data_IF_696354265339
#
_entry.id   IF_696354265339
#
_cell.length_a   1.000
_cell.length_b   1.000
_cell.length_c   1.000
_cell.angle_alpha   90.00
_cell.angle_beta   90.00
_cell.angle_gamma   90.00
#
_symmetry.space_group_name_H-M   'P 1'
#
loop_
_entity.id
_entity.type
_entity.pdbx_description
1 polymer ?
#
# COMPACT_ATOMS: atom_id res chain seq x y z
N UNK A 1 5.44 4.58 11.69
CA UNK A 1 4.77 5.39 10.47
C UNK A 1 3.56 6.10 11.37
N UNK A 2 3.27 5.91 12.54
CA UNK A 2 1.93 6.56 13.04
C UNK A 2 2.53 8.24 13.82
N UNK A 3 3.69 8.21 14.12
CA UNK A 3 3.85 9.82 14.31
C UNK A 3 3.95 10.63 12.89
N UNK A 4 4.61 9.90 12.04
CA UNK A 4 4.06 10.49 10.27
C UNK A 4 2.78 11.35 10.24
N UNK A 5 1.63 10.01 10.62
CA UNK A 5 0.07 10.61 10.21
C UNK A 5 -0.27 11.66 11.22
N UNK A 6 0.02 11.38 12.12
CA UNK A 6 -0.03 12.68 13.44
C UNK A 6 0.73 13.89 13.05
N UNK A 7 2.08 14.17 12.55
CA UNK A 7 2.20 15.11 12.04
C UNK A 7 1.81 15.74 10.83
N UNK A 8 1.31 14.40 9.80
CA UNK A 8 0.56 15.27 8.74
C UNK A 8 -1.11 16.12 8.89
N UNK A 9 -1.54 15.10 10.45
CA UNK A 9 -2.67 15.96 10.72
C UNK A 9 -2.65 16.88 11.35
N UNK A 10 -1.58 17.38 11.92
CA UNK A 10 -1.66 18.34 13.21
C UNK A 10 -1.04 19.34 12.24
N UNK A 11 -0.51 19.24 10.96
CA UNK A 11 0.32 20.57 10.38
C UNK A 11 -0.53 20.87 9.26
N UNK A 12 -1.74 19.84 8.68
CA UNK A 12 -2.97 20.05 8.15
C UNK A 12 -3.72 21.11 9.57
N UNK A 13 -4.03 20.94 10.13
CA UNK A 13 -4.92 22.28 11.15
C UNK A 13 -3.72 23.15 11.54
N UNK A 14 -2.94 23.44 11.49
CA UNK A 14 -2.18 24.54 11.46
C UNK A 14 -1.54 25.64 10.40
N UNK A 15 -1.68 24.99 9.36
CA UNK A 15 -1.61 25.75 8.00
C UNK A 15 -2.55 26.07 7.21
N UNK A 16 -3.84 25.28 7.45
CA UNK A 16 -5.17 25.17 6.87
C UNK A 16 -5.46 27.25 6.41
N UNK A 17 -4.94 27.96 7.55
CA UNK A 17 -4.56 29.46 7.57
C UNK A 17 -4.38 29.82 6.23
N UNK A 18 -3.58 29.16 5.88
CA UNK A 18 -2.27 29.66 5.06
C UNK A 18 -2.66 28.59 2.96
N UNK A 19 -3.78 27.76 3.57
CA UNK A 19 -3.80 27.55 2.28
C UNK A 19 -2.85 26.54 1.66
N UNK A 20 -2.34 25.85 2.86
CA UNK A 20 -1.57 24.62 2.45
C UNK A 20 -2.35 23.08 3.23
N UNK A 21 -1.84 22.36 1.71
CA UNK A 21 -2.53 20.95 2.51
C UNK A 21 -1.16 19.75 2.83
N UNK A 22 -1.69 19.09 3.47
CA UNK A 22 -0.89 18.08 4.15
C UNK A 22 -1.09 16.78 3.93
N UNK A 23 -0.49 15.49 3.84
CA UNK A 23 -1.34 14.28 3.31
C UNK A 23 -0.11 13.59 3.38
N UNK A 24 -0.22 12.25 4.37
CA UNK A 24 0.28 11.02 4.60
C UNK A 24 0.56 10.39 3.28
N UNK A 25 1.25 10.18 2.73
CA UNK A 25 1.44 9.60 1.37
C UNK A 25 2.38 7.95 1.46
N UNK A 26 1.39 6.39 1.62
CA UNK A 26 1.93 5.40 1.99
C UNK A 26 1.95 4.87 0.52
N UNK A 27 3.26 4.33 0.46
CA UNK A 27 3.36 3.43 -0.88
C UNK A 27 3.51 2.44 -0.71
N UNK A 28 3.20 0.67 -1.60
CA UNK A 28 3.24 -0.13 -1.09
C UNK A 28 4.76 -0.82 -0.69
N UNK A 29 5.12 -2.26 -1.32
CA UNK A 29 6.46 -2.78 -1.50
C UNK A 29 7.09 -1.74 -2.65
N UNK A 30 8.21 -0.50 -2.45
CA UNK A 30 8.97 0.04 -3.42
C UNK A 30 10.20 -0.63 -3.99
N UNK A 31 10.56 -1.03 -5.11
CA UNK A 31 11.76 -1.43 -5.64
C UNK A 31 12.70 -0.45 -5.98
N UNK A 32 13.23 0.15 -4.64
CA UNK A 32 14.47 0.98 -4.31
C UNK A 32 15.37 -0.03 -4.73
N UNK A 33 16.93 1.15 -5.22
CA UNK A 33 17.91 0.68 -5.12
C UNK A 33 18.47 0.09 -4.38
N UNK A 34 18.37 0.60 -2.84
CA UNK A 34 18.84 -0.55 -1.88
C UNK A 34 18.02 -2.11 -1.54
N UNK A 35 16.79 -1.82 -1.84
CA UNK A 35 16.20 -3.24 -2.07
C UNK A 35 16.48 -3.89 -3.15
N UNK A 36 16.34 -3.63 -4.18
CA UNK A 36 17.36 -4.44 -5.21
C UNK A 36 18.76 -4.89 -4.94
N UNK A 37 19.57 -3.88 -4.71
CA UNK A 37 20.92 -4.79 -3.95
C UNK A 37 20.83 -5.89 -2.72
N UNK A 38 20.33 -5.39 -1.89
CA UNK A 38 19.32 -6.36 -0.83
C UNK A 38 19.28 -7.97 -1.52
N UNK A 39 18.20 -7.84 -2.58
CA UNK A 39 17.52 -8.83 -2.96
C UNK A 39 19.11 -9.59 -3.72
N UNK A 40 19.75 -8.79 -4.61
CA UNK A 40 21.21 -9.39 -5.07
C UNK A 40 21.93 -10.35 -4.39
N UNK A 41 22.27 -9.66 -2.98
CA UNK A 41 22.85 -10.36 -1.95
C UNK A 41 22.37 -11.28 -1.22
N UNK A 42 21.05 -11.69 -1.88
CA UNK A 42 19.76 -12.88 -0.92
C UNK A 42 20.06 -12.45 0.24
N UNK A 43 19.81 -11.16 0.93
CA UNK A 43 19.11 -10.53 2.42
C UNK A 43 17.93 -10.49 1.85
N UNK A 44 17.17 -9.45 1.19
CA UNK A 44 15.90 -9.48 0.89
C UNK A 44 15.07 -9.91 1.39
N UNK A 45 15.00 -11.55 1.58
CA UNK A 45 13.54 -12.01 2.04
C UNK A 45 13.74 -12.22 3.52
N UNK A 46 15.12 -11.92 4.37
CA UNK A 46 15.33 -11.75 5.85
C UNK A 46 14.67 -10.35 6.35
N UNK A 47 15.09 -9.65 5.28
CA UNK A 47 14.81 -8.19 5.83
C UNK A 47 13.04 -7.62 5.34
N UNK A 48 12.32 -8.31 4.58
CA UNK A 48 11.04 -8.04 4.18
C UNK A 48 10.12 -9.07 4.67
N UNK A 49 10.67 -10.32 5.50
CA UNK A 49 9.86 -11.20 5.56
C UNK A 49 9.07 -11.90 4.89
N UNK A 50 9.88 -12.42 3.50
CA UNK A 50 9.72 -12.73 1.94
C UNK A 50 8.70 -11.97 0.82
N UNK A 51 8.80 -11.05 1.51
CA UNK A 51 7.84 -9.83 -0.45
C UNK A 51 8.60 -10.25 -0.80
N UNK A 52 8.16 -10.00 -2.17
CA UNK A 52 8.29 -10.56 -3.48
C UNK A 52 8.65 -9.22 -4.10
N UNK A 53 10.34 -8.49 -4.66
CA UNK A 53 10.49 -7.25 -5.43
C UNK A 53 9.79 -7.50 -7.05
N UNK A 54 9.62 -8.53 -7.59
CA UNK A 54 9.13 -8.35 -8.81
C UNK A 54 7.62 -8.24 -9.02
N UNK A 55 6.76 -8.06 -8.13
CA UNK A 55 5.77 -7.33 -7.64
C UNK A 55 5.32 -6.30 -6.87
N UNK A 56 6.76 -5.54 -6.54
CA UNK A 56 6.87 -3.99 -6.14
C UNK A 56 6.68 -2.96 -7.10
N UNK A 57 6.10 -1.49 -6.22
CA UNK A 57 6.42 -0.41 -6.82
C UNK A 57 7.75 -0.19 -7.62
N UNK A 58 7.86 0.53 -8.27
CA UNK A 58 8.38 1.64 -8.85
C UNK A 58 8.61 2.95 -7.76
N UNK A 59 9.57 3.68 -7.59
CA UNK A 59 9.62 4.83 -6.82
C UNK A 59 9.10 6.21 -7.32
N UNK A 60 9.08 5.63 -9.07
CA UNK A 60 7.81 6.91 -9.85
C UNK A 60 6.90 6.64 -9.62
N UNK A 61 5.71 5.39 -9.22
CA UNK A 61 4.62 5.09 -8.86
C UNK A 61 4.19 6.12 -7.78
N UNK A 62 5.12 6.41 -6.48
CA UNK A 62 5.04 7.25 -6.02
C UNK A 62 4.66 8.78 -6.56
N UNK A 63 5.94 9.36 -7.10
CA UNK A 63 5.77 10.69 -8.30
C UNK A 63 4.13 10.50 -9.18
N UNK A 64 4.31 9.47 -9.86
CA UNK A 64 2.38 9.88 -10.16
C UNK A 64 1.63 10.01 -9.57
N UNK A 65 1.14 9.35 -7.96
CA UNK A 65 0.37 9.77 -7.55
C UNK A 65 0.70 11.08 -6.52
N UNK A 66 1.83 11.62 -6.23
CA UNK A 66 1.86 13.02 -6.17
C UNK A 66 1.84 13.97 -7.01
N UNK A 67 1.82 13.81 -8.33
CA UNK A 67 1.41 14.48 -9.45
C UNK A 67 -0.57 14.21 -9.46
N UNK A 68 -0.81 13.35 -9.63
CA UNK A 68 -2.90 13.30 -9.25
C UNK A 68 -2.88 13.93 -8.26
N UNK A 69 -2.26 13.91 -7.24
CA UNK A 69 -2.68 14.76 -6.29
C UNK A 69 -2.63 16.25 -6.50
N UNK A 70 -1.24 16.78 -7.24
CA UNK A 70 -1.79 18.59 -7.07
C UNK A 70 -2.02 19.08 -8.49
N UNK A 71 -2.42 17.79 -9.26
CA UNK A 71 -3.67 18.41 -10.29
C UNK A 71 -4.95 18.35 -9.97
N UNK A 72 -5.28 17.88 -8.81
CA UNK A 72 -6.52 17.59 -8.36
C UNK A 72 -7.03 18.44 -6.67
N UNK A 73 -6.36 20.16 -6.51
CA UNK A 73 -6.46 20.69 -5.62
C UNK A 73 -7.44 20.32 -4.70
N UNK A 74 -8.63 19.94 -5.11
CA UNK A 74 -10.06 19.96 -4.57
C UNK A 74 -9.86 19.04 -3.57
N UNK A 75 -9.62 17.38 -4.47
CA UNK A 75 -9.40 16.59 -3.48
C UNK A 75 -8.20 16.35 -2.09
N UNK A 76 -7.10 17.62 -2.45
CA UNK A 76 -6.36 17.55 -1.94
C UNK A 76 -6.55 18.12 -0.25
N UNK A 77 -7.19 19.09 -0.72
CA UNK A 77 -8.06 20.24 0.11
C UNK A 77 -8.88 19.11 1.40
N UNK A 78 -10.15 18.60 0.57
CA UNK A 78 -10.77 17.35 1.59
C UNK A 78 -10.09 16.83 1.85
N UNK A 79 -9.25 15.81 1.89
CA UNK A 79 -8.08 14.99 2.83
C UNK A 79 -6.69 15.70 3.31
N UNK A 80 -7.01 17.00 3.33
CA UNK A 80 -5.61 17.63 3.93
C UNK A 80 -5.93 16.80 5.72
N UNK A 81 -4.56 16.40 6.13
CA UNK A 81 -4.61 16.05 7.32
C UNK A 81 -4.29 14.50 7.48
N UNK A 82 -4.95 13.98 6.34
CA UNK A 82 -5.30 12.25 6.34
C UNK A 82 -3.46 11.32 5.76
N UNK A 83 -4.08 10.11 5.43
CA UNK A 83 -3.12 9.45 5.02
C UNK A 83 -3.78 8.98 3.77
N UNK A 84 -2.86 8.78 2.31
CA UNK A 84 -3.65 8.12 1.23
C UNK A 84 -2.66 6.98 0.65
N UNK A 85 -3.36 6.14 0.17
CA UNK A 85 -2.08 5.30 -0.44
C UNK A 85 -2.20 5.23 -1.74
N UNK A 86 -0.88 4.78 -2.49
CA UNK A 86 -0.61 5.38 -3.43
C UNK A 86 -1.05 4.18 -4.67
N UNK A 87 -1.54 3.18 -4.44
CA UNK A 87 -2.49 2.62 -4.98
C UNK A 87 -3.54 2.75 -5.13
N UNK A 88 -4.55 2.69 -4.34
CA UNK A 88 -5.93 3.64 -4.07
C UNK A 88 -5.86 4.81 -4.51
N UNK A 89 -4.96 6.05 -4.89
CA UNK A 89 -4.91 7.05 -5.93
C UNK A 89 -4.53 6.70 -7.17
N UNK A 90 -4.09 5.66 -7.70
CA UNK A 90 -3.57 4.70 -9.33
C UNK A 90 -5.38 4.61 -9.37
N UNK A 91 -6.15 3.78 -8.70
CA UNK A 91 -7.34 3.10 -8.96
C UNK A 91 -8.10 4.34 -9.16
N UNK A 92 -8.47 5.30 -8.30
CA UNK A 92 -9.24 6.67 -8.16
C UNK A 92 -8.80 7.18 -9.39
N UNK A 93 -7.51 7.98 -9.63
CA UNK A 93 -6.96 8.87 -10.26
C UNK A 93 -6.76 8.01 -12.49
N UNK A 94 -6.94 6.61 -12.30
CA UNK A 94 -6.80 6.21 -13.43
C UNK A 94 -5.25 6.29 -14.33
N UNK A 95 -4.56 6.17 -12.70
CA UNK A 95 -2.56 6.01 -13.48
C UNK A 95 -2.62 4.41 -13.33
N UNK A 96 -1.29 4.58 -13.90
CA UNK A 96 -0.30 2.84 -14.01
C UNK A 96 1.27 3.22 -13.26
N UNK A 97 1.58 2.15 -12.92
CA UNK A 97 3.30 2.63 -12.83
C UNK A 97 3.82 2.67 -14.32
N UNK A 98 5.14 2.90 -14.55
CA UNK A 98 6.04 2.72 -15.45
C UNK A 98 6.08 1.78 -16.13
N UNK A 99 5.79 0.69 -16.24
CA UNK A 99 6.07 -0.82 -16.55
C UNK A 99 4.17 -0.99 -16.47
N UNK A 100 2.90 -0.17 -16.88
CA UNK A 100 1.90 -0.12 -17.12
C UNK A 100 1.36 -1.35 -15.99
N UNK A 101 1.82 -1.37 -14.69
CA UNK A 101 1.13 -2.21 -13.80
C UNK A 101 0.33 -1.71 -12.56
N UNK A 102 -0.67 -1.89 -12.02
CA UNK A 102 -1.47 -1.15 -10.79
C UNK A 102 -1.15 -2.20 -9.65
N UNK A 103 -0.43 -1.68 -8.90
CA UNK A 103 0.19 -2.39 -7.71
C UNK A 103 -1.00 -2.59 -6.99
N UNK A 104 -0.99 -3.59 -6.24
CA UNK A 104 -2.72 -3.79 -5.29
C UNK A 104 -2.17 -2.65 -3.92
N UNK A 105 -3.07 -2.56 -3.63
CA UNK A 105 -3.20 -1.64 -2.21
C UNK A 105 -3.08 -2.71 -0.93
N UNK A 106 -1.85 -2.23 -0.14
CA UNK A 106 -1.73 -3.06 1.17
C UNK A 106 -2.37 -3.17 2.13
N UNK A 107 -3.61 -2.71 1.94
CA UNK A 107 -4.88 -3.20 2.56
C UNK A 107 -5.77 -4.29 1.50
N UNK A 108 -5.42 -4.27 0.30
CA UNK A 108 -6.21 -5.32 -0.31
C UNK A 108 -5.92 -7.28 -0.24
N UNK A 109 -6.83 -7.71 -0.41
CA UNK A 109 -6.67 -9.22 -0.35
C UNK A 109 -5.85 -9.57 -1.27
N UNK A 110 -5.80 -9.18 -2.08
CA UNK A 110 -4.95 -9.79 -3.06
C UNK A 110 -3.24 -9.16 -2.64
N UNK A 111 -3.07 -8.44 -2.35
CA UNK A 111 -1.95 -8.30 -1.71
C UNK A 111 -1.30 -8.74 -0.28
N UNK A 112 -2.75 -9.28 0.65
CA UNK A 112 -2.12 -9.44 2.21
C UNK A 112 -2.16 -11.28 1.63
N UNK A 113 -2.79 -11.67 1.44
CA UNK A 113 -3.20 -13.68 0.74
C UNK A 113 -1.69 -13.58 0.70
N UNK A 114 -1.47 -13.46 -0.79
CA UNK A 114 -0.22 -14.36 -0.97
C UNK A 114 1.14 -13.53 -0.43
N UNK A 115 1.37 -12.20 0.12
CA UNK A 115 2.68 -11.84 0.92
C UNK A 115 2.58 -12.04 2.47
N UNK A 116 1.34 -12.85 3.44
CA UNK A 116 1.28 -12.97 4.70
C UNK A 116 0.34 -14.29 5.32
N UNK A 117 -0.53 -14.82 3.84
CA UNK A 117 -1.76 -15.34 4.57
C UNK A 117 -1.39 -16.81 3.63
N UNK A 118 -1.21 -17.11 2.95
CA UNK A 118 -1.01 -18.40 2.02
C UNK A 118 0.34 -17.84 0.88
N UNK A 119 1.60 -18.10 2.00
CA UNK A 119 2.75 -17.98 1.03
C UNK A 119 3.13 -19.25 0.62
N UNK A 120 4.27 -19.57 -0.15
CA UNK A 120 4.31 -20.80 -0.34
C UNK A 120 5.37 -21.45 0.18
N UNK A 121 5.82 -21.30 1.39
CA UNK A 121 6.35 -22.02 2.41
C UNK A 121 4.71 -22.67 3.16
N UNK A 122 3.79 -22.02 3.71
CA UNK A 122 2.22 -22.23 4.31
C UNK A 122 1.98 -23.20 3.69
N UNK A 123 1.58 -22.68 2.33
CA UNK A 123 0.88 -24.04 1.31
C UNK A 123 1.95 -25.33 1.22
N UNK A 124 3.35 -24.97 1.35
CA UNK A 124 3.82 -26.37 1.36
C UNK A 124 4.05 -27.46 2.81
N UNK A 125 3.49 -26.45 3.86
CA UNK A 125 2.96 -27.07 4.81
C UNK A 125 1.60 -27.58 4.91
N UNK A 126 0.62 -27.58 4.01
CA UNK A 126 -0.37 -28.26 4.21
C UNK A 126 -0.45 -29.76 3.59
N UNK A 127 -1.44 -30.35 3.79
CA UNK A 127 -1.61 -31.51 3.33
C UNK A 127 -1.75 -31.48 1.86
N UNK A 128 -1.60 -32.54 1.08
CA UNK A 128 -1.73 -32.48 -0.05
C UNK A 128 -2.37 -32.31 -0.66
N UNK A 129 -4.02 -33.03 -0.31
CA UNK A 129 -5.15 -32.50 -0.99
C UNK A 129 -5.42 -30.87 -0.68
N UNK A 130 -4.86 -30.17 0.21
CA UNK A 130 -5.05 -28.79 -0.19
C UNK A 130 -4.31 -27.60 -0.57
N UNK A 131 -3.04 -28.59 -0.99
CA UNK A 131 -2.65 -27.37 -1.77
C UNK A 131 -2.28 -26.86 -2.85
N UNK A 132 -3.44 -27.48 -3.81
CA UNK A 132 -3.97 -27.36 -5.10
C UNK A 132 -5.18 -26.40 -4.86
N UNK A 133 -5.71 -25.92 -3.65
CA UNK A 133 -7.03 -25.29 -3.52
C UNK A 133 -6.27 -23.86 -2.78
N UNK A 134 -5.47 -24.25 -1.98
CA UNK A 134 -4.78 -23.01 -1.35
C UNK A 134 -4.30 -22.11 -2.60
N UNK A 135 -3.21 -22.75 -3.40
CA UNK A 135 -2.65 -21.83 -4.50
C UNK A 135 -3.80 -21.67 -5.62
N UNK A 136 -4.73 -21.96 -5.99
CA UNK A 136 -5.95 -21.69 -6.76
C UNK A 136 -7.02 -20.54 -6.13
N UNK A 137 -6.67 -20.68 -5.10
CA UNK A 137 -7.52 -19.55 -3.96
C UNK A 137 -6.78 -18.04 -4.15
N UNK A 138 -5.51 -18.85 -3.51
CA UNK A 138 -4.43 -17.10 -3.90
C UNK A 138 -4.11 -16.73 -5.10
N UNK A 139 -4.02 -17.59 -6.18
CA UNK A 139 -3.72 -17.09 -7.37
C UNK A 139 -4.62 -16.36 -8.23
N UNK A 140 -5.78 -17.02 -8.50
CA UNK A 140 -7.04 -16.85 -9.32
C UNK A 140 -8.28 -16.34 -8.64
N UNK A 141 -8.27 -16.84 -7.08
CA UNK A 141 -9.55 -16.21 -6.48
C UNK A 141 -10.26 -15.30 -5.69
N UNK A 142 -8.76 -14.84 -5.06
CA UNK A 142 -8.79 -13.76 -4.14
C UNK A 142 -9.39 -12.38 -4.80
N UNK A 143 -10.07 -12.28 -4.38
CA UNK A 143 -10.87 -10.53 -4.53
C UNK A 143 -10.11 -9.56 -4.29
N UNK A 144 -10.01 -8.49 -5.30
CA UNK A 144 -9.90 -7.73 -5.15
C UNK A 144 -10.69 -6.56 -3.65
N UNK A 145 -10.74 -7.18 -2.59
CA UNK A 145 -11.50 -6.28 -1.39
C UNK A 145 -10.55 -5.33 0.02
N UNK A 146 -11.00 -4.12 -0.51
CA UNK A 146 -9.74 -3.16 0.46
C UNK A 146 -10.47 -3.50 1.98
N UNK A 147 -9.53 -4.05 2.57
CA UNK A 147 -9.79 -4.45 4.40
C UNK A 147 -9.64 -2.59 4.77
N UNK A 148 -11.04 -2.48 5.53
CA UNK A 148 -11.38 -1.58 6.98
C UNK A 148 -9.69 -1.30 7.48
N UNK A 149 -9.40 0.65 7.55
CA UNK A 149 -8.36 0.52 8.78
C UNK A 149 -8.35 0.00 9.54
N UNK A 150 -9.52 -0.07 10.62
CA UNK A 150 -9.88 -0.71 11.86
C UNK A 150 -9.13 -2.25 12.33
N UNK A 151 -9.18 -2.57 10.89
CA UNK A 151 -8.30 -4.10 10.96
C UNK A 151 -6.81 -3.62 11.18
N UNK A 152 -6.08 -3.00 10.63
CA UNK A 152 -4.60 -2.86 11.22
C UNK A 152 -4.31 -1.66 12.38
N UNK A 153 -5.23 -1.22 12.58
CA UNK A 153 -5.06 0.14 14.15
C UNK A 153 -5.78 -0.88 15.13
N UNK A 154 -6.09 -2.17 15.41
CA UNK A 154 -6.52 -2.06 16.29
C UNK A 154 -7.66 -1.71 17.05
N UNK A 155 -8.21 -0.56 16.19
CA UNK A 155 -9.48 0.02 16.79
C UNK A 155 -10.60 0.80 15.68
N UNK A 156 -11.35 1.09 15.72
CA UNK A 156 -12.32 2.31 14.44
C UNK A 156 -11.00 3.28 14.35
N UNK A 157 -11.15 3.77 13.26
CA UNK A 157 -10.48 5.25 12.77
C UNK A 157 -11.59 6.59 13.74
N UNK A 158 -11.04 7.35 14.29
CA UNK A 158 -11.07 8.07 14.97
C UNK A 158 -12.71 8.95 14.23
N UNK A 159 -13.74 8.68 14.54
CA UNK A 159 -14.88 9.52 13.93
C UNK A 159 -14.61 10.97 13.23
N UNK A 160 -14.30 11.31 12.13
CA UNK A 160 -14.19 12.77 11.70
C UNK A 160 -15.54 13.45 12.70
N UNK A 161 -15.38 14.26 13.38
CA UNK A 161 -16.18 15.02 13.98
C UNK A 161 -16.33 16.64 13.10
N UNK A 162 -16.99 16.55 12.06
CA UNK A 162 -17.27 17.83 11.04
C UNK A 162 -17.04 19.10 11.93
#
# INVERSE_FOLDING_TARGET
KAATDRLARDAAAQLASYNVDTISLYPGVVATEGNLEMEERGEWAAASGGLDLAKAETPRFSGRALVALLTNPEYCSENSGSYQVVSELASQFDFTDIDGRRAPSIRSLQYLVPNFLLTDDKIAEMPAWQRGLATRFRDEWTPDYLLPWSVFSGGPPPEQTG
#
